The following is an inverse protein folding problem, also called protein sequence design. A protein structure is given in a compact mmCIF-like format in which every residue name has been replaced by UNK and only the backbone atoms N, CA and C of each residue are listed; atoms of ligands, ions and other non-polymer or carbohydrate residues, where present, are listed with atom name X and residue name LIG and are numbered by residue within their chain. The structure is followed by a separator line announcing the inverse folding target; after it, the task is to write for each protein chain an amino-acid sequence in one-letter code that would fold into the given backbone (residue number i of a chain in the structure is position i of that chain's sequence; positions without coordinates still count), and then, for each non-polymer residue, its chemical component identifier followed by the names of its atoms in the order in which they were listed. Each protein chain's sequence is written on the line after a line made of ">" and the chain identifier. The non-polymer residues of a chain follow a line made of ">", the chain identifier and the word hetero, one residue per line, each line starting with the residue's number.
data_IF_455700277301
#
_entry.id   IF_455700277301
#
_cell.length_a   1.000
_cell.length_b   1.000
_cell.length_c   1.000
_cell.angle_alpha   90.00
_cell.angle_beta   90.00
_cell.angle_gamma   90.00
#
_symmetry.space_group_name_H-M   'P 1'
#
loop_
_entity.id
_entity.type
_entity.pdbx_description
1 polymer ?
#
# COMPACT_ATOMS: atom_id res chain seq x y z
N UNK A 1 52.86 11.71 -6.37
CA UNK A 1 51.83 11.65 -5.51
C UNK A 1 52.04 11.54 -4.36
N UNK A 2 51.85 12.84 -3.56
CA UNK A 2 52.13 13.27 -2.31
C UNK A 2 51.52 11.80 -1.37
N UNK A 3 51.82 11.07 -0.45
CA UNK A 3 50.83 10.22 0.50
C UNK A 3 49.75 10.58 1.32
N UNK A 4 50.09 12.28 1.31
CA UNK A 4 49.55 12.98 2.05
C UNK A 4 47.80 13.28 0.96
N UNK A 5 48.24 13.12 -0.39
CA UNK A 5 47.16 13.75 -1.17
C UNK A 5 45.95 12.47 -0.93
N UNK A 6 46.52 11.16 -1.83
CA UNK A 6 46.12 9.91 -1.55
C UNK A 6 45.02 9.45 -0.16
N UNK A 7 45.55 9.75 0.94
CA UNK A 7 44.77 9.99 2.37
C UNK A 7 43.32 10.76 2.12
N UNK A 8 43.88 12.26 1.40
CA UNK A 8 42.81 12.71 1.32
C UNK A 8 41.92 12.39 0.82
N UNK A 9 42.13 12.22 -0.58
CA UNK A 9 41.22 11.92 -1.44
C UNK A 9 40.14 10.84 -1.37
N UNK A 10 41.29 9.21 -0.05
CA UNK A 10 40.24 8.40 0.09
C UNK A 10 39.02 8.76 1.33
N UNK A 11 39.72 9.59 1.93
CA UNK A 11 38.85 10.21 3.12
C UNK A 11 37.51 11.00 2.43
N UNK A 12 38.01 11.92 1.45
CA UNK A 12 36.67 12.58 0.73
C UNK A 12 36.21 11.55 0.08
N UNK A 13 36.39 10.79 -0.66
CA UNK A 13 35.76 9.31 -1.39
C UNK A 13 34.57 8.45 -0.15
N UNK A 14 35.13 8.36 0.71
CA UNK A 14 34.64 7.85 1.75
C UNK A 14 33.19 8.43 2.41
N UNK A 15 33.30 9.80 2.61
CA UNK A 15 32.05 10.79 3.19
C UNK A 15 31.01 11.33 2.47
N UNK A 16 31.82 11.19 0.58
CA UNK A 16 30.69 11.11 -0.34
C UNK A 16 29.48 9.45 -0.40
N UNK A 17 30.49 8.81 0.30
CA UNK A 17 29.57 7.23 -0.09
C UNK A 17 28.48 6.89 0.84
N UNK A 18 28.65 8.09 2.41
CA UNK A 18 27.71 7.29 2.75
C UNK A 18 26.01 8.49 3.00
N UNK A 19 25.97 9.32 2.11
CA UNK A 19 24.90 10.16 1.67
C UNK A 19 23.92 9.87 0.46
N UNK A 20 24.33 8.50 0.38
CA UNK A 20 23.53 7.66 -0.57
C UNK A 20 22.23 7.18 -0.87
N UNK A 21 22.28 6.55 1.27
CA UNK A 21 20.71 5.65 1.10
C UNK A 21 19.85 5.79 1.64
N UNK A 22 19.04 7.01 1.29
CA UNK A 22 17.56 7.35 1.15
C UNK A 22 17.00 6.72 0.08
N UNK A 23 17.01 5.60 0.18
CA UNK A 23 16.63 4.40 -1.15
C UNK A 23 14.68 5.09 -0.46
N UNK A 24 14.02 5.58 -1.57
CA UNK A 24 12.74 5.53 -1.10
C UNK A 24 12.07 4.04 -0.98
N UNK A 25 11.69 3.94 0.43
CA UNK A 25 11.12 2.63 1.15
C UNK A 25 9.90 2.56 0.52
N UNK A 26 9.81 1.77 -0.51
CA UNK A 26 8.10 1.30 -0.67
C UNK A 26 7.45 0.90 0.20
N UNK A 27 6.44 2.12 0.61
CA UNK A 27 5.64 1.65 1.43
C UNK A 27 4.92 0.26 1.89
N UNK A 28 5.60 -0.97 2.65
CA UNK A 28 5.11 -2.10 1.99
C UNK A 28 3.83 -2.05 2.82
N UNK A 29 3.12 -3.11 2.68
CA UNK A 29 1.58 -3.10 3.10
C UNK A 29 1.65 -4.17 4.02
N UNK A 30 0.86 -4.01 5.52
CA UNK A 30 0.57 -4.77 6.14
C UNK A 30 -0.93 -5.63 5.69
N UNK A 31 -1.06 -6.82 5.16
CA UNK A 31 -1.92 -7.55 4.91
C UNK A 31 -3.17 -7.88 6.37
N UNK A 32 -2.32 -8.02 7.22
CA UNK A 32 -3.04 -8.14 8.44
C UNK A 32 -4.39 -6.91 9.28
N UNK A 33 -3.66 -6.18 9.30
CA UNK A 33 -3.66 -4.89 9.11
C UNK A 33 -5.19 -4.51 8.45
N UNK A 34 -4.50 -4.79 7.28
CA UNK A 34 -5.00 -4.25 6.02
C UNK A 34 -6.49 -5.30 6.29
N UNK A 35 -6.74 -6.21 6.72
CA UNK A 35 -7.89 -6.92 6.86
C UNK A 35 -9.03 -6.34 7.58
N UNK A 36 -8.63 -6.08 9.08
CA UNK A 36 -9.22 -4.97 10.48
C UNK A 36 -9.96 -4.48 9.72
N UNK A 37 -9.03 -3.78 9.06
CA UNK A 37 -9.67 -2.03 8.38
C UNK A 37 -10.32 -2.44 7.58
N UNK A 38 -10.60 -3.16 6.44
CA UNK A 38 -11.70 -3.59 5.14
C UNK A 38 -12.64 -4.05 6.25
N UNK A 39 -12.77 -4.71 7.18
CA UNK A 39 -14.03 -5.08 7.84
C UNK A 39 -14.81 -3.72 8.52
N UNK A 40 -13.70 -2.99 9.17
CA UNK A 40 -13.97 -1.61 9.98
C UNK A 40 -14.72 -0.66 9.15
N UNK A 41 -14.04 -0.60 7.89
CA UNK A 41 -14.59 1.15 7.00
C UNK A 41 -15.06 0.37 5.48
N UNK A 42 -14.60 -0.75 4.52
CA UNK A 42 -15.46 -1.03 3.63
C UNK A 42 -16.57 -2.33 4.03
N UNK A 43 -16.47 -3.29 4.69
CA UNK A 43 -18.04 -3.81 4.79
C UNK A 43 -18.59 -3.42 5.95
N UNK A 44 -18.31 -2.05 6.67
CA UNK A 44 -19.48 -1.20 7.43
C UNK A 44 -20.78 -0.80 6.55
N UNK A 45 -20.26 -0.88 5.32
CA UNK A 45 -21.73 -0.41 4.13
C UNK A 45 -21.89 -1.59 3.30
N UNK A 46 -20.65 -2.09 2.98
CA UNK A 46 -20.73 -3.28 1.97
C UNK A 46 -20.92 -4.85 2.63
N UNK A 47 -21.76 -4.78 3.23
CA UNK A 47 -22.50 -6.11 4.10
C UNK A 47 -23.04 -7.00 3.88
N UNK A 48 -23.86 -6.56 2.34
CA UNK A 48 -24.85 -7.20 1.33
C UNK A 48 -26.55 -6.54 1.96
N UNK A 49 -26.50 -5.68 2.83
CA UNK A 49 -27.71 -5.07 3.22
C UNK A 49 -27.72 -3.91 2.89
N UNK A 50 -27.03 -2.64 2.83
CA UNK A 50 -26.46 -1.38 2.75
C UNK A 50 -26.17 -1.13 0.99
N UNK A 51 -25.13 -2.09 0.76
CA UNK A 51 -24.69 -2.31 -0.31
C UNK A 51 -23.73 -3.63 -0.80
N UNK A 52 -23.95 -3.61 -1.67
CA UNK A 52 -23.63 -5.12 -2.40
C UNK A 52 -21.97 -5.24 -1.38
N UNK A 53 -22.15 -6.93 -0.79
CA UNK A 53 -21.16 -7.49 -0.24
C UNK A 53 -19.93 -7.29 -1.13
N UNK A 54 -18.32 -6.90 -0.23
CA UNK A 54 -17.78 -6.39 -1.10
C UNK A 54 -16.55 -7.52 -0.42
N UNK A 55 -15.77 -8.52 -1.26
CA UNK A 55 -14.59 -9.69 -1.00
C UNK A 55 -13.97 -9.60 -1.50
N UNK A 56 -12.70 -9.60 -1.28
CA UNK A 56 -11.10 -9.84 -1.95
C UNK A 56 -11.16 -10.08 -3.23
N UNK A 57 -11.77 -11.27 -3.76
CA UNK A 57 -12.06 -12.26 -4.75
C UNK A 57 -12.73 -11.35 -5.57
N UNK A 58 -13.81 -10.76 -5.51
CA UNK A 58 -14.82 -9.95 -6.87
C UNK A 58 -14.05 -9.24 -7.60
N UNK A 59 -12.66 -8.75 -7.44
CA UNK A 59 -11.96 -8.02 -8.68
C UNK A 59 -10.62 -8.79 -8.98
N UNK A 60 -9.97 -8.80 -9.67
CA UNK A 60 -8.53 -9.16 -9.84
C UNK A 60 -7.68 -7.62 -9.21
N UNK A 61 -6.17 -8.12 -9.25
CA UNK A 61 -5.38 -7.26 -8.23
C UNK A 61 -4.90 -5.80 -9.50
N UNK A 62 -5.55 -5.09 -10.51
CA UNK A 62 -5.16 -4.02 -11.42
C UNK A 62 -6.46 -3.46 -11.27
N UNK A 63 -7.71 -4.32 -11.01
CA UNK A 63 -9.07 -3.83 -10.97
C UNK A 63 -8.90 -3.14 -9.11
N UNK A 64 -8.60 -3.74 -8.22
CA UNK A 64 -8.06 -2.98 -6.68
C UNK A 64 -6.98 -1.99 -6.95
N UNK A 65 -6.16 -1.76 -8.12
CA UNK A 65 -5.63 -0.95 -7.76
C UNK A 65 -5.98 0.42 -8.23
N UNK A 66 -6.69 0.28 -9.27
CA UNK A 66 -7.38 1.04 -10.28
C UNK A 66 -8.68 1.73 -8.85
N UNK A 67 -8.79 0.77 -7.89
CA UNK A 67 -10.08 1.59 -7.09
C UNK A 67 -9.13 2.70 -6.07
N UNK A 68 -8.36 1.77 -5.41
CA UNK A 68 -7.31 2.40 -4.70
C UNK A 68 -6.34 3.51 -5.24
N UNK A 69 -6.40 3.94 -6.27
CA UNK A 69 -5.69 4.51 -7.03
C UNK A 69 -5.62 6.10 -6.42
N UNK A 70 -4.64 6.63 -6.26
CA UNK A 70 -4.43 8.41 -6.01
C UNK A 70 -5.45 9.03 -5.79
N UNK A 71 -6.32 9.67 -5.46
CA UNK A 71 -7.38 10.96 -5.33
C UNK A 71 -8.21 9.77 -5.75
N UNK A 72 -8.48 8.96 -6.74
CA UNK A 72 -10.13 8.29 -7.51
C UNK A 72 -10.65 8.32 -6.24
N UNK A 73 -11.05 8.01 -4.61
CA UNK A 73 -11.85 8.01 -3.81
C UNK A 73 -12.39 9.16 -3.90
N UNK A 74 -11.56 10.42 -4.16
CA UNK A 74 -13.07 12.03 -4.24
C UNK A 74 -14.39 11.50 -5.19
N UNK A 75 -14.10 10.58 -6.08
CA UNK A 75 -15.15 10.04 -7.07
C UNK A 75 -16.31 9.58 -6.32
N UNK A 76 -15.98 9.19 -5.41
CA UNK A 76 -16.92 8.25 -4.72
C UNK A 76 -17.48 8.74 -3.48
N UNK A 77 -19.11 8.54 -3.68
CA UNK A 77 -20.01 8.56 -3.05
C UNK A 77 -19.53 9.02 -1.83
N UNK A 78 -19.09 7.81 -0.74
CA UNK A 78 -18.19 7.62 0.26
C UNK A 78 -17.49 8.23 0.78
N UNK A 79 -16.63 9.17 -0.15
CA UNK A 79 -15.26 9.80 -0.06
C UNK A 79 -15.02 10.40 1.29
N UNK A 80 -16.08 10.60 2.38
CA UNK A 80 -15.81 11.02 4.12
C UNK A 80 -15.44 9.59 4.46
N UNK A 81 -15.42 8.69 4.39
CA UNK A 81 -15.10 7.17 4.84
C UNK A 81 -13.84 7.23 4.54
N UNK A 82 -13.52 7.32 3.44
CA UNK A 82 -11.98 7.40 2.70
C UNK A 82 -11.02 8.09 3.43
N UNK A 83 -11.47 9.62 3.50
CA UNK A 83 -10.75 10.85 4.24
C UNK A 83 -10.14 10.19 5.67
N UNK A 84 -11.10 9.45 6.48
CA UNK A 84 -9.99 8.92 7.77
C UNK A 84 -9.46 7.92 8.00
N UNK A 85 -9.00 7.32 6.73
CA UNK A 85 -8.32 6.72 6.15
C UNK A 85 -6.76 7.42 6.55
N UNK A 86 -5.48 6.76 6.88
CA UNK A 86 -4.33 7.40 6.24
C UNK A 86 -3.88 6.85 5.03
N UNK A 87 -2.47 7.12 4.52
CA UNK A 87 -2.55 6.73 3.32
C UNK A 87 -1.88 5.40 3.20
N UNK A 88 -1.20 4.90 4.68
CA UNK A 88 -0.76 3.52 5.06
C UNK A 88 -1.85 2.81 5.24
N UNK A 89 -3.11 3.32 6.09
CA UNK A 89 -4.09 2.20 6.15
C UNK A 89 -4.57 2.03 4.61
N UNK A 90 -4.77 2.73 3.72
CA UNK A 90 -5.13 2.21 2.18
C UNK A 90 -4.21 1.32 1.66
N UNK A 91 -3.16 1.55 1.94
CA UNK A 91 -1.60 0.58 1.29
C UNK A 91 -2.34 -1.07 2.47
N UNK A 92 -2.47 -0.75 3.51
CA UNK A 92 -2.19 -2.08 4.15
C UNK A 92 -3.74 -2.90 3.68
N UNK A 93 -4.90 -1.84 3.01
CA UNK A 93 -6.24 -2.40 2.72
C UNK A 93 -5.71 -2.90 0.98
N UNK A 94 -5.61 -2.46 0.81
CA UNK A 94 -4.94 -2.44 -1.13
C UNK A 94 -4.04 -3.66 -0.81
N UNK A 95 -3.18 -3.97 -0.03
CA UNK A 95 -2.10 -5.28 0.25
C UNK A 95 -3.31 -6.72 0.66
N UNK A 96 -4.13 -6.07 1.63
CA UNK A 96 -5.25 -7.48 2.17
C UNK A 96 -5.99 -7.29 0.58
N UNK A 97 -6.77 -6.85 -0.14
CA UNK A 97 -6.98 -6.78 -1.42
C UNK A 97 -6.52 -7.38 -2.41
N UNK A 98 -4.90 -7.43 -2.56
CA UNK A 98 -4.45 -8.32 -3.56
C UNK A 98 -3.82 -9.71 -3.85
N UNK A 99 -3.85 -9.84 -2.00
CA UNK A 99 -3.31 -10.85 -1.52
C UNK A 99 -4.46 -11.94 -1.75
N UNK A 100 -5.40 -11.73 -1.41
CA UNK A 100 -6.80 -12.34 -1.88
C UNK A 100 -7.80 -12.26 -3.16
N UNK A 101 -7.26 -11.76 -4.31
CA UNK A 101 -7.74 -11.09 -5.46
C UNK A 101 -8.47 -12.33 -6.00
N UNK A 102 -8.89 -12.28 -6.94
CA UNK A 102 -9.37 -13.24 -7.92
C UNK A 102 -8.58 -13.91 -8.94
N UNK A 103 -7.74 -13.08 -9.06
CA UNK A 103 -5.99 -13.56 -9.73
C UNK A 103 -5.09 -13.95 -9.12
N UNK A 104 -5.05 -13.85 -7.93
CA UNK A 104 -3.86 -13.82 -6.54
C UNK A 104 -3.86 -15.75 -6.33
N UNK A 105 -2.99 -16.20 -6.16
CA UNK A 105 -2.37 -17.41 -5.70
C UNK A 105 -3.72 -18.22 -4.61
N UNK A 106 -3.83 -17.61 -3.69
CA UNK A 106 -4.80 -17.77 -2.95
C UNK A 106 -6.51 -16.83 -2.39
N UNK A 107 -7.22 -16.97 -3.90
CA UNK A 107 -8.45 -16.05 -3.95
C UNK A 107 -9.40 -16.56 -2.50
N UNK A 108 -9.55 -15.29 -2.07
CA UNK A 108 -10.48 -15.09 -0.80
C UNK A 108 -11.81 -15.36 -1.07
N UNK A 109 -12.38 -16.47 -2.01
CA UNK A 109 -13.22 -16.34 -1.88
C UNK A 109 -14.95 -16.83 -1.14
N UNK A 110 -14.21 -17.47 -0.19
CA UNK A 110 -15.16 -17.63 1.03
C UNK A 110 -15.20 -16.57 2.34
N UNK A 111 -16.76 -15.81 2.13
CA UNK A 111 -16.87 -15.02 3.13
C UNK A 111 -16.70 -15.41 4.71
#
# INVERSE_FOLDING_TARGET
>A
MERKGILIFFTILFTVGFLGLSIAAEKKGNSRKGKFLFRKSCRECHDGNKAQELGPFQKKTKEWEAVFAKDKYKEYKCKAEWEKLSEQDLIDILQYLRDGAADSKVPRGCG
#
